data_IF_793333000816
#
_entry.id   IF_793333000816
#
_cell.length_a   1.000
_cell.length_b   1.000
_cell.length_c   1.000
_cell.angle_alpha   90.00
_cell.angle_beta   90.00
_cell.angle_gamma   90.00
#
_symmetry.space_group_name_H-M   'P 1'
#
loop_
_entity.id
_entity.type
_entity.pdbx_description
1 polymer ?
#
# COMPACT_ATOMS: atom_id res chain seq x y z
N UNK A 1 3.51 6.90 25.74
CA UNK A 1 4.58 6.20 24.78
C UNK A 1 4.97 7.66 24.99
N UNK A 2 6.84 7.11 24.74
CA UNK A 2 7.73 8.50 24.27
C UNK A 2 6.99 8.78 23.06
N UNK A 3 6.76 10.49 23.11
CA UNK A 3 6.72 11.02 21.59
C UNK A 3 8.01 10.88 20.81
N UNK A 4 7.83 10.55 19.60
CA UNK A 4 9.41 10.52 18.91
C UNK A 4 9.41 11.11 17.12
N UNK A 5 10.06 10.42 16.33
CA UNK A 5 9.98 11.06 14.96
C UNK A 5 9.40 10.06 14.37
N UNK A 6 8.61 9.90 13.27
CA UNK A 6 8.10 8.60 12.46
C UNK A 6 8.44 9.49 10.91
N UNK A 7 9.60 8.54 10.16
CA UNK A 7 9.52 8.49 8.57
C UNK A 7 8.32 8.13 8.15
N UNK A 8 8.33 8.56 6.98
CA UNK A 8 6.81 8.21 6.04
C UNK A 8 7.32 8.69 4.27
N UNK A 9 7.25 7.16 4.15
CA UNK A 9 7.13 7.25 2.48
C UNK A 9 6.22 7.16 1.88
N UNK A 10 5.61 7.75 0.91
CA UNK A 10 4.65 6.96 -0.12
C UNK A 10 4.85 6.78 -1.46
N UNK A 11 5.30 5.61 -1.90
CA UNK A 11 5.46 5.24 -3.58
C UNK A 11 3.94 4.86 -4.13
N UNK A 12 3.64 5.26 -5.58
CA UNK A 12 2.70 4.97 -6.38
C UNK A 12 3.42 3.79 -7.10
N UNK A 13 2.92 2.46 -6.66
CA UNK A 13 2.85 0.83 -7.18
C UNK A 13 1.83 1.08 -8.02
N UNK A 14 2.57 0.47 -9.69
CA UNK A 14 1.78 -0.18 -10.62
C UNK A 14 0.50 -0.99 -9.96
N UNK A 15 -1.24 -0.96 -10.40
CA UNK A 15 -1.70 -1.45 -9.57
C UNK A 15 -2.03 -3.40 -10.56
N UNK A 16 -3.08 -4.08 -11.04
CA UNK A 16 -3.24 -4.98 -11.98
C UNK A 16 -3.54 -4.08 -13.08
N UNK A 17 -3.92 -3.18 -13.76
CA UNK A 17 -4.24 -2.06 -14.29
C UNK A 17 -2.56 -1.72 -15.24
N UNK A 18 -1.99 -1.69 -14.27
CA UNK A 18 -0.54 -1.24 -14.67
C UNK A 18 -0.21 0.53 -14.92
N UNK A 19 -1.72 1.06 -14.29
CA UNK A 19 -1.58 2.24 -13.97
C UNK A 19 -0.96 2.95 -13.01
N UNK A 20 -0.35 4.01 -13.52
CA UNK A 20 0.41 4.74 -12.63
C UNK A 20 -0.17 6.46 -12.96
N UNK A 21 0.02 7.30 -11.52
CA UNK A 21 0.24 8.55 -11.72
C UNK A 21 0.77 9.59 -10.83
N UNK A 22 0.21 10.69 -10.66
CA UNK A 22 0.92 11.32 -10.02
C UNK A 22 0.50 11.87 -8.58
N UNK A 23 1.50 12.08 -7.53
CA UNK A 23 0.77 12.10 -6.12
C UNK A 23 0.82 13.49 -5.82
N UNK A 24 -0.58 13.62 -5.65
CA UNK A 24 -1.11 14.96 -5.34
C UNK A 24 -1.36 15.67 -3.73
N UNK A 25 -2.12 14.41 -2.87
CA UNK A 25 -2.05 14.47 -1.53
C UNK A 25 -2.03 13.26 -1.00
N UNK A 26 -2.07 13.26 0.35
CA UNK A 26 -1.60 12.17 1.67
C UNK A 26 -2.45 13.20 2.72
N UNK A 27 -3.01 11.67 2.94
CA UNK A 27 -4.03 12.19 4.09
C UNK A 27 -4.31 11.29 5.27
N UNK A 28 -4.24 11.99 6.73
CA UNK A 28 -3.97 10.75 7.50
C UNK A 28 -4.64 11.78 8.87
N UNK A 29 -4.42 10.59 10.05
CA UNK A 29 -4.98 11.59 11.23
C UNK A 29 -3.73 11.03 12.10
N UNK A 30 -3.48 12.14 12.72
CA UNK A 30 -2.31 12.71 13.50
C UNK A 30 -2.76 13.74 14.64
N UNK A 31 -2.50 12.93 15.97
CA UNK A 31 -2.84 13.63 17.30
C UNK A 31 -2.52 15.22 17.20
N UNK A 32 -3.01 15.96 18.29
CA UNK A 32 -2.67 16.83 18.51
C UNK A 32 -1.47 17.22 18.71
N UNK A 33 -0.76 18.63 18.32
CA UNK A 33 0.75 18.86 18.41
C UNK A 33 1.85 18.07 17.65
N UNK A 34 1.15 17.16 16.48
CA UNK A 34 2.12 16.11 15.32
C UNK A 34 2.74 17.90 14.69
N UNK A 35 3.73 17.14 14.14
CA UNK A 35 4.46 18.72 12.64
C UNK A 35 5.22 17.72 11.99
N UNK A 36 4.65 18.11 10.73
CA UNK A 36 4.92 17.40 9.46
C UNK A 36 6.36 18.27 8.38
N UNK A 37 7.36 17.59 8.32
CA UNK A 37 8.58 18.24 7.64
C UNK A 37 9.12 17.60 6.25
N UNK A 38 9.28 17.90 5.26
CA UNK A 38 9.65 17.61 4.30
C UNK A 38 10.54 16.96 4.45
N UNK A 39 11.05 15.72 3.55
CA UNK A 39 12.35 15.04 3.59
C UNK A 39 13.01 15.04 2.07
N UNK A 40 12.32 14.37 1.09
CA UNK A 40 12.67 14.17 0.01
C UNK A 40 11.66 13.22 -1.15
N UNK A 41 11.79 13.83 -2.31
CA UNK A 41 10.88 12.88 -3.37
C UNK A 41 10.21 14.53 -3.69
N UNK A 42 8.65 14.25 -4.28
CA UNK A 42 8.06 15.26 -4.67
C UNK A 42 7.94 16.22 -3.87
N UNK A 43 7.79 17.49 -4.18
CA UNK A 43 7.82 19.07 -3.31
C UNK A 43 6.62 19.22 -2.71
N UNK A 44 6.63 19.24 -1.50
CA UNK A 44 5.45 19.77 -0.28
C UNK A 44 5.28 20.75 -0.52
N UNK A 45 3.95 21.36 -0.90
CA UNK A 45 3.79 22.45 -1.55
C UNK A 45 2.65 23.23 -0.13
N UNK A 46 2.17 22.01 0.23
CA UNK A 46 1.29 22.97 1.12
C UNK A 46 0.97 21.53 2.42
N UNK A 47 1.08 22.18 4.22
CA UNK A 47 1.02 21.04 5.18
C UNK A 47 -0.40 21.72 5.90
N UNK A 48 -1.48 20.82 5.76
CA UNK A 48 -2.92 21.33 6.52
C UNK A 48 -2.91 20.06 8.17
N UNK A 49 -3.17 20.45 9.48
CA UNK A 49 -3.08 19.44 10.54
C UNK A 49 -4.20 20.52 11.33
N UNK A 50 -4.44 19.34 11.90
CA UNK A 50 -5.50 19.21 13.41
C UNK A 50 -6.89 19.91 12.73
N UNK A 51 -7.58 19.92 11.84
CA UNK A 51 -8.97 19.93 11.40
C UNK A 51 -9.80 18.84 11.94
N UNK A 52 -10.83 18.92 12.48
CA UNK A 52 -11.82 17.51 12.46
C UNK A 52 -12.55 16.90 11.89
N UNK A 53 -12.26 17.43 10.22
CA UNK A 53 -12.89 16.85 9.03
C UNK A 53 -12.16 17.55 7.90
N UNK A 54 -11.23 16.74 7.56
CA UNK A 54 -10.33 17.33 6.47
C UNK A 54 -10.19 16.88 4.50
N UNK A 55 -11.02 17.50 4.48
CA UNK A 55 -11.85 16.63 2.90
C UNK A 55 -10.86 17.19 1.73
N UNK A 56 -10.23 18.42 1.95
CA UNK A 56 -9.02 18.61 0.98
C UNK A 56 -8.07 19.96 1.55
N UNK A 57 -6.71 19.69 0.56
CA UNK A 57 -5.56 20.40 1.37
C UNK A 57 -5.43 21.05 0.36
N UNK A 58 -4.77 22.41 1.19
CA UNK A 58 -4.30 23.68 -0.01
C UNK A 58 -5.45 23.82 -1.16
N UNK A 59 -4.89 23.96 -2.29
CA UNK A 59 -5.95 24.66 -3.31
C UNK A 59 -6.91 23.80 -4.59
N UNK A 60 -5.83 22.38 -4.67
CA UNK A 60 -6.60 21.94 -5.25
C UNK A 60 -6.26 19.68 -4.88
N UNK A 61 -5.90 19.01 -3.96
CA UNK A 61 -5.90 18.07 -2.99
C UNK A 61 -7.12 18.08 -2.59
N UNK A 62 -8.19 16.90 -2.86
CA UNK A 62 -9.28 17.16 -2.94
C UNK A 62 -9.13 15.21 -2.70
N UNK A 63 -9.99 14.96 -1.47
CA UNK A 63 -10.49 13.82 -0.74
C UNK A 63 -12.02 13.52 -0.73
N UNK A 64 -12.46 14.70 -0.63
CA UNK A 64 -14.27 14.31 -0.36
C UNK A 64 -14.59 13.45 -1.45
N UNK A 65 -15.59 12.56 -0.53
CA UNK A 65 -16.37 11.32 -0.84
C UNK A 65 -15.79 10.15 -1.66
N UNK A 66 -14.92 9.72 -0.50
CA UNK A 66 -13.59 8.43 -0.40
C UNK A 66 -14.16 7.65 0.79
N UNK A 67 -15.12 8.55 1.73
CA UNK A 67 -15.88 8.43 2.41
C UNK A 67 -15.32 7.36 3.72
N UNK A 68 -14.13 8.35 3.91
CA UNK A 68 -13.10 8.27 4.99
C UNK A 68 -12.84 10.04 5.60
N UNK A 69 -12.51 10.39 6.71
CA UNK A 69 -12.53 11.46 7.66
C UNK A 69 -11.11 12.04 7.75
N UNK A 70 -10.13 13.18 7.79
CA UNK A 70 -8.28 12.91 7.81
C UNK A 70 -8.59 13.95 8.78
N UNK A 71 -7.56 14.02 9.79
CA UNK A 71 -6.91 15.29 10.28
C UNK A 71 -6.06 16.27 9.81
N UNK A 72 -4.94 15.25 9.34
CA UNK A 72 -3.82 16.01 8.28
C UNK A 72 -3.95 15.68 7.40
N UNK A 73 -3.16 16.49 6.39
CA UNK A 73 -2.34 15.62 5.43
C UNK A 73 -1.24 17.17 4.54
N UNK A 74 -0.84 16.00 3.26
CA UNK A 74 0.22 17.38 2.42
C UNK A 74 -0.54 17.36 1.10
N UNK A 75 0.00 18.30 0.79
CA UNK A 75 -0.39 18.69 -1.03
C UNK A 75 0.95 18.44 -1.54
N UNK A 76 1.17 18.01 -2.67
CA UNK A 76 2.37 18.01 -3.59
C UNK A 76 2.24 18.28 -4.85
N UNK A 77 3.30 18.96 -4.86
CA UNK A 77 3.42 19.44 -6.54
C UNK A 77 2.59 20.63 -6.55
N UNK A 78 2.04 20.93 -7.90
CA UNK A 78 1.53 21.73 -8.25
C UNK A 78 -0.25 20.93 -8.99
N UNK A 79 -1.27 21.80 -9.25
CA UNK A 79 -2.72 21.37 -9.52
C UNK A 79 -2.77 21.44 -11.34
N UNK A 80 -2.99 20.20 -11.17
CA UNK A 80 -3.21 19.59 -13.07
C UNK A 80 -3.40 18.71 -13.21
N UNK A 81 -3.94 18.03 -14.36
CA UNK A 81 -3.82 16.58 -15.58
C UNK A 81 -2.84 16.97 -16.41
N UNK A 82 -2.07 17.63 -16.65
CA UNK A 82 -1.04 18.11 -17.71
C UNK A 82 -0.02 19.08 -17.19
N UNK A 83 1.29 18.11 -17.25
CA UNK A 83 2.15 19.25 -17.98
C UNK A 83 3.21 20.01 -16.78
N UNK A 84 3.86 18.67 -16.12
CA UNK A 84 5.05 19.10 -14.90
C UNK A 84 5.41 18.20 -14.24
N UNK A 85 4.73 17.49 -13.29
CA UNK A 85 4.79 16.73 -12.66
C UNK A 85 4.72 15.16 -12.57
N UNK A 86 5.44 14.77 -11.78
CA UNK A 86 5.59 13.07 -12.30
C UNK A 86 5.82 12.53 -11.09
N UNK A 87 5.72 12.98 -9.90
CA UNK A 87 5.87 12.64 -8.72
C UNK A 87 5.61 11.35 -8.05
N UNK A 88 5.82 10.13 -8.05
CA UNK A 88 5.67 9.03 -7.45
C UNK A 88 6.12 8.63 -6.54
N UNK A 89 7.45 9.22 -5.26
CA UNK A 89 7.23 8.82 -4.49
C UNK A 89 7.67 10.56 -3.77
N UNK A 90 6.97 10.45 -2.46
CA UNK A 90 7.61 12.08 -1.24
C UNK A 90 7.87 10.79 0.02
N UNK A 91 8.87 11.17 0.84
CA UNK A 91 8.98 11.27 2.16
C UNK A 91 9.28 12.53 3.00
N UNK A 92 8.91 12.22 3.93
CA UNK A 92 8.54 13.70 4.98
C UNK A 92 8.18 13.22 6.25
N UNK A 93 9.08 13.78 7.59
CA UNK A 93 8.90 13.14 9.02
C UNK A 93 7.85 13.68 9.65
N UNK A 94 6.70 12.80 10.70
CA UNK A 94 6.27 13.22 11.17
C UNK A 94 6.48 13.52 12.84
N UNK A 95 7.10 14.38 13.47
CA UNK A 95 7.28 14.49 14.96
C UNK A 95 6.29 14.33 15.74
N UNK A 96 6.33 14.24 17.14
CA UNK A 96 5.45 14.25 18.18
C UNK A 96 4.35 12.81 17.65
N UNK A 97 5.09 12.08 17.73
CA UNK A 97 3.96 10.66 17.31
C UNK A 97 4.77 9.69 17.72
N UNK A 98 4.08 8.20 17.50
CA UNK A 98 4.70 7.05 17.94
C UNK A 98 4.18 6.07 17.18
N UNK A 99 4.82 5.09 16.35
CA UNK A 99 4.29 4.09 15.90
C UNK A 99 2.70 3.63 15.69
N UNK A 100 2.15 3.66 17.28
CA UNK A 100 0.87 3.26 17.65
C UNK A 100 -0.10 4.13 16.95
N UNK A 101 0.39 5.51 16.61
CA UNK A 101 -0.80 6.12 16.28
C UNK A 101 -0.94 5.96 14.71
N UNK A 102 -0.60 5.46 13.94
CA UNK A 102 -0.74 4.53 12.74
C UNK A 102 -1.31 2.91 12.27
N UNK A 103 -1.54 2.49 13.87
CA UNK A 103 -1.72 1.00 13.72
C UNK A 103 -3.25 1.07 13.16
N UNK A 104 -3.61 0.44 12.78
CA UNK A 104 -4.93 -0.06 12.29
C UNK A 104 -5.79 1.69 11.60
N UNK A 105 -4.56 2.80 11.39
CA UNK A 105 -5.40 4.30 10.90
C UNK A 105 -5.35 3.86 9.54
N UNK A 106 -6.65 4.52 9.02
CA UNK A 106 -7.18 4.92 7.26
C UNK A 106 -5.80 6.14 7.03
N UNK A 107 -5.58 5.79 5.58
CA UNK A 107 -4.83 6.64 4.83
C UNK A 107 -5.43 7.01 3.88
N UNK A 108 -5.51 8.39 3.05
CA UNK A 108 -5.93 8.42 2.21
C UNK A 108 -5.23 9.32 0.65
N UNK A 109 -5.03 8.97 -0.09
CA UNK A 109 -4.10 9.17 -1.39
C UNK A 109 -4.88 9.79 -1.94
N UNK A 110 -4.58 10.89 -2.77
CA UNK A 110 -5.21 11.99 -3.92
C UNK A 110 -4.07 11.38 -5.02
N UNK A 111 -4.50 10.98 -6.13
CA UNK A 111 -3.39 11.01 -7.24
C UNK A 111 -4.54 12.31 -8.82
N UNK A 112 -3.65 12.29 -9.67
CA UNK A 112 -4.03 12.78 -10.57
C UNK A 112 -2.84 12.22 -11.91
N UNK A 113 -3.20 12.94 -12.90
CA UNK A 113 -2.63 11.83 -14.44
C UNK A 113 -2.47 10.06 -13.86
N UNK A 114 -3.03 10.20 -13.97
CA UNK A 114 -3.49 8.50 -13.59
C UNK A 114 -3.67 8.03 -14.93
N UNK A 115 -2.95 6.78 -15.85
CA UNK A 115 -3.66 6.17 -17.13
C UNK A 115 -2.07 5.51 -17.47
N UNK A 116 -1.81 4.66 -18.40
CA UNK A 116 -0.86 3.75 -18.52
C UNK A 116 0.45 4.82 -18.86
N UNK A 117 1.50 3.81 -18.39
CA UNK A 117 2.81 4.84 -18.41
C UNK A 117 3.66 5.55 -19.57
N UNK A 118 3.26 4.96 -20.24
CA UNK A 118 3.82 5.43 -21.71
C UNK A 118 2.52 5.94 -22.60
N UNK A 119 1.56 6.16 -22.21
CA UNK A 119 0.26 6.58 -22.94
C UNK A 119 -0.48 7.80 -22.20
N UNK A 120 -1.18 7.94 -22.49
CA UNK A 120 -2.53 10.06 -21.86
C UNK A 120 -2.88 9.22 -20.58
N UNK A 121 -2.31 9.79 -19.97
CA UNK A 121 -2.81 9.95 -18.32
C UNK A 121 -3.50 11.36 -18.16
N UNK A 122 -4.97 11.06 -18.07
CA UNK A 122 -5.71 11.94 -18.24
C UNK A 122 -7.05 11.76 -17.05
N UNK A 123 -6.34 10.69 -16.51
CA UNK A 123 -7.39 10.29 -15.21
C UNK A 123 -6.88 10.52 -13.65
N UNK A 124 -7.66 10.47 -12.64
CA UNK A 124 -7.24 10.98 -11.35
C UNK A 124 -8.18 9.80 -10.75
N UNK A 125 -7.32 9.55 -9.28
CA UNK A 125 -7.86 8.37 -8.49
C UNK A 125 -7.79 9.33 -7.11
N UNK A 126 -8.38 8.31 -6.09
CA UNK A 126 -8.81 8.51 -5.01
C UNK A 126 -8.35 7.13 -4.38
N UNK A 127 -7.83 6.85 -3.24
CA UNK A 127 -7.74 5.67 -3.27
C UNK A 127 -7.34 5.73 -1.74
N UNK A 128 -8.19 4.27 -0.68
CA UNK A 128 -7.99 4.47 0.92
C UNK A 128 -7.17 3.37 0.94
N UNK A 129 -6.22 3.67 2.23
CA UNK A 129 -5.54 2.15 2.53
C UNK A 129 -6.05 2.13 4.11
N UNK A 130 -5.69 1.12 4.94
CA UNK A 130 -5.81 0.69 6.11
C UNK A 130 -4.28 0.22 6.49
N UNK A 131 -3.66 0.78 7.59
CA UNK A 131 -2.48 0.48 8.10
C UNK A 131 -2.74 -1.21 8.63
N UNK A 132 -1.78 -1.82 9.25
CA UNK A 132 -1.83 -2.90 9.42
C UNK A 132 -1.92 -2.80 11.22
N UNK A 133 -2.76 -3.89 11.57
CA UNK A 133 -3.55 -3.55 13.30
C UNK A 133 -2.10 -4.12 13.90
N UNK A 134 -0.68 -4.45 13.72
CA UNK A 134 0.54 -4.67 14.42
C UNK A 134 1.55 -4.01 13.81
N UNK A 135 2.18 -3.66 14.74
CA UNK A 135 3.92 -3.46 14.22
C UNK A 135 4.63 -4.53 14.81
N UNK A 136 5.17 -4.76 14.13
CA UNK A 136 6.67 -5.80 14.55
C UNK A 136 7.82 -4.74 14.28
N UNK A 137 8.03 -4.19 16.00
CA UNK A 137 9.41 -3.86 16.03
C UNK A 137 10.28 -4.80 16.09
N UNK A 138 11.14 -4.66 14.86
CA UNK A 138 12.21 -5.65 15.00
C UNK A 138 13.51 -4.67 15.22
N UNK A 139 14.04 -5.09 16.30
CA UNK A 139 14.92 -3.88 17.26
C UNK A 139 16.14 -4.28 16.29
N UNK A 140 16.91 -2.92 15.99
CA UNK A 140 18.12 -3.46 14.74
C UNK A 140 18.87 -3.57 15.78
N UNK A 141 19.29 -4.91 15.83
CA UNK A 141 20.07 -5.59 16.43
C UNK A 141 19.75 -7.23 17.04
N UNK A 142 18.51 -7.39 17.01
CA UNK A 142 18.23 -8.60 17.05
C UNK A 142 18.09 -9.73 15.44
N UNK A 143 18.90 -9.95 15.18
CA UNK A 143 19.49 -10.83 13.84
C UNK A 143 18.75 -12.14 14.37
N UNK A 144 17.90 -12.50 13.92
CA UNK A 144 17.06 -13.40 13.98
C UNK A 144 17.43 -14.41 14.81
N UNK A 145 17.27 -15.07 15.98
CA UNK A 145 17.28 -16.06 16.47
C UNK A 145 16.14 -17.30 15.51
N UNK A 146 17.01 -17.79 14.71
CA UNK A 146 16.47 -19.05 14.05
C UNK A 146 15.06 -19.34 14.49
N UNK A 147 13.84 -19.63 14.15
CA UNK A 147 13.02 -20.52 14.63
C UNK A 147 13.89 -21.43 15.39
N UNK A 148 13.75 -21.77 16.78
CA UNK A 148 14.82 -23.08 17.48
C UNK A 148 13.92 -24.17 16.68
N UNK A 149 14.45 -25.20 16.32
CA UNK A 149 13.96 -26.23 15.44
C UNK A 149 13.10 -26.94 16.77
N UNK A 150 11.96 -27.54 16.71
CA UNK A 150 11.69 -27.92 18.01
C UNK A 150 12.43 -29.02 18.53
N UNK A 151 12.88 -29.20 19.55
CA UNK A 151 13.98 -30.12 20.46
C UNK A 151 12.91 -30.99 20.40
N UNK A 152 13.09 -32.04 19.54
CA UNK A 152 12.44 -33.67 19.54
C UNK A 152 13.09 -34.40 21.05
N UNK A 153 12.52 -34.39 22.00
CA UNK A 153 12.57 -35.07 23.21
C UNK A 153 13.18 -36.52 22.38
N UNK A 154 14.20 -37.21 22.62
CA UNK A 154 14.25 -38.20 21.91
C UNK A 154 13.31 -39.28 23.09
N UNK A 155 12.37 -40.25 23.30
CA UNK A 155 11.55 -40.77 24.15
C UNK A 155 13.10 -42.11 24.53
N UNK A 156 13.23 -41.85 26.44
CA UNK A 156 14.02 -43.09 26.40
C UNK A 156 13.15 -44.44 26.42
N UNK A 157 13.69 -45.03 25.16
CA UNK A 157 13.55 -46.15 25.21
C UNK A 157 14.57 -47.25 25.81
N UNK A 158 14.43 -47.42 27.26
CA UNK A 158 14.89 -48.57 28.01
C UNK A 158 15.21 -50.10 26.88
N UNK A 159 16.67 -50.37 27.44
CA UNK A 159 17.33 -51.43 27.18
C UNK A 159 16.73 -52.96 26.93
N UNK A 160 16.52 -53.24 26.18
CA UNK A 160 16.25 -54.95 25.80
C UNK A 160 18.06 -55.55 25.22
N UNK A 161 18.27 -56.63 26.00
CA UNK A 161 19.19 -57.49 25.60
C UNK A 161 19.13 -58.85 24.63
N UNK A 162 20.59 -58.52 23.72
CA UNK A 162 20.80 -59.45 22.85
C UNK A 162 20.14 -60.02 21.37
N UNK A 163 21.31 -60.60 21.10
CA UNK A 163 20.89 -60.50 19.69
C UNK A 163 20.98 -61.22 18.59
N UNK A 164 20.01 -60.67 17.13
CA UNK A 164 19.79 -61.90 16.11
C UNK A 164 19.69 -60.96 14.79
N UNK A 165 20.48 -61.49 14.18
CA UNK A 165 20.66 -61.44 12.79
C UNK A 165 20.29 -60.46 11.81
N UNK A 166 21.14 -59.94 10.55
CA UNK A 166 21.50 -60.01 9.36
C UNK A 166 20.66 -59.82 8.63
N UNK A 167 20.17 -59.36 7.13
CA UNK A 167 20.85 -57.77 6.09
C UNK A 167 19.56 -57.18 5.54
N UNK A 168 19.47 -56.59 4.34
CA UNK A 168 19.30 -55.43 4.11
C UNK A 168 17.93 -54.86 2.90
N UNK A 169 17.62 -53.24 3.09
CA UNK A 169 17.86 -52.90 1.87
C UNK A 169 16.08 -52.17 1.49
N UNK A 170 16.01 -51.32 1.12
CA UNK A 170 14.78 -50.51 0.81
C UNK A 170 14.75 -48.85 0.84
N UNK A 171 15.08 -48.19 0.22
CA UNK A 171 15.06 -46.94 0.58
C UNK A 171 13.92 -46.53 -0.49
N UNK A 172 12.72 -45.61 0.36
CA UNK A 172 12.18 -44.88 -0.05
C UNK A 172 12.46 -43.45 -0.62
N UNK A 173 11.80 -43.33 -1.68
CA UNK A 173 12.14 -41.91 -2.66
C UNK A 173 10.93 -41.07 -1.83
N UNK A 174 11.29 -39.83 -1.84
CA UNK A 174 10.15 -38.77 -1.64
C UNK A 174 9.47 -38.46 -2.11
N UNK A 175 8.36 -38.31 -1.35
CA UNK A 175 6.96 -38.24 -2.07
C UNK A 175 6.66 -37.14 -2.51
N UNK A 176 6.50 -36.77 -3.77
CA UNK A 176 6.26 -35.74 -4.77
C UNK A 176 5.07 -34.85 -4.30
N UNK A 177 4.55 -33.52 -3.36
CA UNK A 177 4.28 -32.69 -3.08
C UNK A 177 3.44 -32.33 -4.80
N UNK A 178 2.43 -32.16 -5.41
CA UNK A 178 2.39 -31.79 -6.85
C UNK A 178 1.32 -29.92 -6.87
N UNK A 179 2.35 -29.40 -7.93
CA UNK A 179 2.50 -27.94 -7.41
C UNK A 179 1.00 -27.18 -7.96
N UNK A 180 0.81 -26.21 -7.41
CA UNK A 180 -1.01 -25.47 -7.63
C UNK A 180 -0.80 -25.05 -9.33
N UNK A 181 -1.74 -25.87 -9.51
CA UNK A 181 -2.21 -25.55 -11.46
C UNK A 181 -3.49 -24.43 -11.40
N UNK A 182 -2.34 -23.36 -11.97
CA UNK A 182 -3.14 -22.10 -12.66
C UNK A 182 -4.43 -22.93 -13.91
N UNK A 183 -5.38 -22.43 -13.48
CA UNK A 183 -6.67 -21.81 -14.27
C UNK A 183 -6.47 -20.96 -15.30
N UNK A 184 -6.67 -21.36 -16.47
CA UNK A 184 -6.91 -20.56 -17.72
C UNK A 184 -7.87 -21.13 -18.26
N UNK A 185 -8.87 -20.10 -18.78
CA UNK A 185 -10.10 -20.31 -19.33
C UNK A 185 -11.40 -19.62 -18.68
N UNK A 186 -11.46 -18.87 -19.24
CA UNK A 186 -12.58 -18.85 -20.74
C UNK A 186 -13.09 -17.65 -21.00
N UNK A 187 -12.76 -17.34 -22.69
CA UNK A 187 -13.28 -15.69 -23.39
C UNK A 187 -14.20 -15.96 -23.80
N UNK A 188 -14.77 -14.91 -24.18
CA UNK A 188 -16.13 -14.53 -25.16
C UNK A 188 -17.27 -14.39 -24.42
N UNK A 189 -18.04 -12.65 -24.93
CA UNK A 189 -19.44 -12.99 -25.08
C UNK A 189 -19.76 -11.53 -25.52
N UNK A 190 -20.08 -11.95 -27.52
CA UNK A 190 -20.07 -10.68 -28.07
C UNK A 190 -21.29 -9.56 -27.77
N UNK A 191 -21.22 -8.29 -28.31
CA UNK A 191 -22.74 -7.86 -28.58
C UNK A 191 -22.63 -6.46 -28.32
N UNK A 192 -22.29 -5.77 -28.88
CA UNK A 192 -23.24 -4.37 -29.28
C UNK A 192 -24.01 -3.68 -28.59
N UNK A 193 -23.62 -2.18 -28.69
CA UNK A 193 -25.05 -1.08 -29.20
C UNK A 193 -23.77 0.39 -29.44
N UNK A 194 -23.92 0.28 -31.24
CA UNK A 194 -23.65 1.74 -31.74
C UNK A 194 -25.16 2.03 -32.24
N UNK A 195 -25.89 3.37 -31.72
CA UNK A 195 -26.09 4.19 -32.29
C UNK A 195 -26.38 5.79 -31.38
N UNK A 196 -26.06 6.64 -31.63
CA UNK A 196 -26.50 8.08 -32.29
C UNK A 196 -27.47 8.22 -32.18
N UNK A 197 -27.47 9.89 -31.60
CA UNK A 197 -27.50 10.88 -32.86
C UNK A 197 -27.96 12.02 -31.43
N UNK A 198 -27.32 13.26 -33.11
CA UNK A 198 -28.03 14.57 -33.35
C UNK A 198 -27.21 15.58 -31.91
N UNK A 199 -26.78 16.16 -32.83
CA UNK A 199 -26.27 18.04 -32.55
C UNK A 199 -28.26 18.53 -31.95
N UNK A 200 -28.29 19.60 -32.06
CA UNK A 200 -29.33 20.79 -31.96
C UNK A 200 -28.21 22.24 -31.79
N UNK A 201 -28.01 23.00 -32.94
CA UNK A 201 -27.78 24.20 -32.85
C UNK A 201 -29.06 24.65 -32.75
N UNK A 202 -29.43 26.08 -31.47
CA UNK A 202 -30.09 26.92 -32.38
C UNK A 202 -29.36 27.65 -31.76
N UNK A 203 -29.63 28.69 -33.27
CA UNK A 203 -29.24 30.04 -33.21
C UNK A 203 -30.51 31.32 -32.76
N UNK A 204 -30.31 32.28 -33.02
CA UNK A 204 -31.18 33.44 -32.62
C UNK A 204 -32.25 33.77 -31.20
N UNK A 205 -31.52 34.78 -30.60
CA UNK A 205 -32.22 36.19 -30.51
C UNK A 205 -31.37 37.25 -29.87
#
# INVERSE_FOLDING_TARGET
MAEGTVEVTVNVVPGSTGYIGDLRGVFMNLPGGATITPVSGGPITAIEGTASDLGRIGNSAKLNGSGASFTSGIEIGSQGISGGDDYRTVTFQVSGVSLSDFTSDTFGVRMMSVGDPNGSRSLSSKTLGTAPDTVVVTNPGDGGSEPEEPVVEEPNVGEPEGPVAEEPGGGGEPVAVPEPTTMAGLALGFGGLVAARRRKMNKDA
#
